data_IF_678964236737
#
_entry.id   IF_678964236737
#
_cell.length_a   1.000
_cell.length_b   1.000
_cell.length_c   1.000
_cell.angle_alpha   90.00
_cell.angle_beta   90.00
_cell.angle_gamma   90.00
#
_symmetry.space_group_name_H-M   'P 1'
#
loop_
_entity.id
_entity.type
_entity.pdbx_description
1 polymer ?
#
# COMPACT_ATOMS: atom_id res chain seq x y z
N UNK A 1 -11.36 -1.37 -11.83
CA UNK A 1 -10.78 -2.08 -10.62
C UNK A 1 -10.35 -3.57 -11.63
N UNK A 2 -10.85 -3.73 -12.61
CA UNK A 2 -11.01 -4.90 -13.62
C UNK A 2 -9.71 -5.80 -14.13
N UNK A 3 -8.28 -5.00 -14.46
CA UNK A 3 -7.41 -5.56 -15.52
C UNK A 3 -6.27 -5.95 -14.63
N UNK A 4 -6.32 -6.14 -13.40
CA UNK A 4 -4.74 -6.25 -12.49
C UNK A 4 -5.60 -7.99 -12.37
N UNK A 5 -6.84 -8.75 -12.20
CA UNK A 5 -6.89 -9.43 -12.41
C UNK A 5 -6.26 -10.93 -13.04
N UNK A 6 -5.73 -10.45 -14.14
CA UNK A 6 -5.71 -11.10 -15.84
C UNK A 6 -4.44 -11.96 -15.34
N UNK A 7 -3.58 -10.79 -14.83
CA UNK A 7 -1.94 -11.27 -14.87
C UNK A 7 -1.20 -12.61 -13.92
N UNK A 8 -2.92 -13.41 -13.52
CA UNK A 8 -2.42 -14.45 -13.28
C UNK A 8 -1.53 -15.85 -14.02
N UNK A 9 -1.57 -15.88 -14.93
CA UNK A 9 -1.28 -16.90 -15.39
C UNK A 9 0.12 -17.34 -16.37
N UNK A 10 1.00 -16.14 -16.31
CA UNK A 10 2.53 -16.50 -16.92
C UNK A 10 3.57 -15.71 -15.79
N UNK A 11 3.06 -15.68 -14.54
CA UNK A 11 4.34 -14.91 -13.49
C UNK A 11 4.67 -16.26 -12.49
N UNK A 12 5.54 -16.75 -12.13
CA UNK A 12 5.90 -17.88 -11.09
C UNK A 12 5.88 -17.28 -9.55
N UNK A 13 6.05 -15.93 -9.25
CA UNK A 13 6.08 -15.32 -8.37
C UNK A 13 4.47 -14.84 -8.11
N UNK A 14 4.34 -14.70 -6.45
CA UNK A 14 3.04 -14.40 -6.28
C UNK A 14 3.02 -13.12 -5.25
N UNK A 15 4.35 -12.58 -5.34
CA UNK A 15 5.25 -11.30 -4.94
C UNK A 15 4.34 -10.02 -5.55
N UNK A 16 3.98 -9.56 -6.66
CA UNK A 16 2.94 -8.43 -7.20
C UNK A 16 1.36 -8.80 -6.40
N UNK A 17 1.03 -9.51 -6.49
CA UNK A 17 -0.46 -9.77 -5.67
C UNK A 17 0.11 -9.23 -3.99
N UNK A 18 1.35 -9.88 -3.50
CA UNK A 18 1.20 -9.75 -2.06
C UNK A 18 1.68 -8.16 -1.91
N UNK A 19 2.22 -7.39 -2.45
CA UNK A 19 2.91 -6.21 -2.32
C UNK A 19 1.35 -5.37 -2.87
N UNK A 20 0.62 -5.46 -3.72
CA UNK A 20 -0.90 -5.05 -3.54
C UNK A 20 -1.68 -4.50 -2.17
N UNK A 21 -1.58 -6.25 -1.88
CA UNK A 21 -2.16 -6.33 -0.44
C UNK A 21 -1.84 -5.53 0.51
N UNK A 22 -0.47 -5.53 0.41
CA UNK A 22 0.09 -4.79 1.36
C UNK A 22 -0.32 -3.22 1.35
N UNK A 23 0.13 -2.33 -0.04
CA UNK A 23 -0.65 -0.86 0.06
C UNK A 23 -1.75 -1.05 -0.11
N UNK A 24 -2.71 -1.98 -0.43
CA UNK A 24 -4.36 -1.31 0.30
C UNK A 24 -4.15 -1.52 1.93
N UNK A 25 -3.81 -2.26 2.69
CA UNK A 25 -3.92 -2.88 4.14
C UNK A 25 -3.21 -1.53 4.49
N UNK A 26 -2.09 -1.15 4.00
CA UNK A 26 -1.56 0.36 4.62
C UNK A 26 -2.32 1.50 4.24
N UNK A 27 -3.09 1.45 3.18
CA UNK A 27 -3.73 3.16 2.58
C UNK A 27 -5.01 2.90 3.93
N UNK A 28 -5.63 1.72 4.04
CA UNK A 28 -6.70 1.60 4.93
C UNK A 28 -6.33 2.20 6.14
N UNK A 29 -5.10 1.54 6.52
CA UNK A 29 -4.43 1.98 8.29
C UNK A 29 -4.42 3.22 8.17
N UNK A 30 -4.11 4.23 7.20
CA UNK A 30 -3.11 5.25 6.78
C UNK A 30 -4.43 6.31 7.04
N UNK A 31 -5.65 6.28 5.78
CA UNK A 31 -6.80 6.74 6.52
C UNK A 31 -7.40 6.51 7.32
N UNK A 32 -7.45 5.54 8.05
CA UNK A 32 -8.35 5.05 9.67
C UNK A 32 -7.53 6.03 10.60
N UNK A 33 -5.87 6.33 10.97
CA UNK A 33 -5.46 7.18 11.95
C UNK A 33 -5.56 8.43 11.62
N UNK A 34 -5.74 8.94 9.84
CA UNK A 34 -5.96 10.29 9.82
C UNK A 34 -7.38 10.71 10.56
N UNK A 35 -7.98 9.77 10.27
CA UNK A 35 -10.31 9.66 11.33
C UNK A 35 -9.97 9.21 12.51
N UNK A 36 -9.21 8.71 13.01
CA UNK A 36 -9.54 8.19 14.29
C UNK A 36 -9.80 9.06 15.42
N UNK A 37 -10.75 8.98 15.89
CA UNK A 37 -11.24 10.19 17.08
C UNK A 37 -10.14 10.05 18.53
N UNK A 38 -9.42 10.99 18.76
CA UNK A 38 -8.80 11.87 19.78
C UNK A 38 -9.44 11.94 21.10
N UNK A 39 -9.26 11.19 22.05
CA UNK A 39 -9.76 11.55 23.92
C UNK A 39 -8.64 12.79 24.14
N UNK A 40 -7.44 12.95 24.34
CA UNK A 40 -7.11 13.50 24.41
C UNK A 40 -5.88 14.47 23.65
N UNK A 41 -5.03 14.94 23.92
CA UNK A 41 -4.19 15.51 22.97
C UNK A 41 -2.70 14.41 22.88
N UNK A 42 -2.65 13.20 23.87
CA UNK A 42 -1.55 12.30 23.96
C UNK A 42 -1.78 11.34 22.69
N UNK A 43 -3.24 11.19 22.29
CA UNK A 43 -3.94 10.36 21.47
C UNK A 43 -3.63 11.03 20.32
N UNK A 44 -4.04 12.22 20.23
CA UNK A 44 -4.07 12.95 18.53
C UNK A 44 -2.24 12.60 17.97
N UNK A 45 -1.18 12.78 19.30
CA UNK A 45 -0.04 13.12 18.86
C UNK A 45 0.25 11.64 18.32
N UNK A 46 -0.47 10.62 18.69
CA UNK A 46 0.12 9.04 18.96
C UNK A 46 -0.71 8.88 17.03
N UNK A 47 -1.90 9.62 16.77
CA UNK A 47 -2.36 8.95 15.97
C UNK A 47 -2.26 10.05 14.64
N UNK A 48 -1.71 10.77 14.60
CA UNK A 48 -0.92 12.07 13.88
C UNK A 48 0.59 11.27 13.54
N UNK A 49 1.19 10.53 14.75
CA UNK A 49 2.35 9.83 14.42
C UNK A 49 2.35 8.15 13.88
N UNK A 50 0.98 7.83 13.77
CA UNK A 50 0.85 6.13 13.12
C UNK A 50 0.50 6.87 11.79
N UNK A 51 -0.50 7.97 11.04
CA UNK A 51 -0.12 8.63 9.84
C UNK A 51 0.48 8.52 9.28
N UNK A 52 1.45 9.31 9.55
CA UNK A 52 2.87 9.61 8.93
C UNK A 52 3.78 8.32 8.52
N UNK A 53 3.93 7.47 9.55
CA UNK A 53 4.92 6.18 9.60
C UNK A 53 4.33 5.33 8.78
N UNK A 54 3.00 4.96 8.87
CA UNK A 54 2.21 4.14 7.55
C UNK A 54 2.39 4.88 6.41
N UNK A 55 1.65 6.35 5.99
CA UNK A 55 2.54 6.81 4.74
C UNK A 55 3.54 6.46 4.24
N UNK A 56 4.68 6.52 5.27
CA UNK A 56 6.36 6.01 5.02
C UNK A 56 6.18 4.83 4.34
N UNK A 57 5.73 3.56 5.01
CA UNK A 57 5.73 2.15 4.78
C UNK A 57 5.10 2.38 3.53
N UNK A 58 3.71 2.45 3.49
CA UNK A 58 3.22 2.91 1.90
C UNK A 58 4.29 2.89 0.88
N UNK A 59 4.57 4.06 0.82
CA UNK A 59 5.57 4.75 -0.25
C UNK A 59 6.54 4.16 -0.46
N UNK A 60 7.31 3.42 0.49
CA UNK A 60 7.81 2.12 0.33
C UNK A 60 7.83 0.44 -0.19
N UNK A 61 6.67 0.48 -0.03
CA UNK A 61 6.21 -0.54 -0.65
C UNK A 61 5.87 -0.22 -2.08
N UNK A 62 5.13 0.81 -2.13
CA UNK A 62 4.90 1.10 -3.49
C UNK A 62 5.94 1.24 -4.40
N UNK A 63 7.08 1.67 -4.07
CA UNK A 63 8.58 1.73 -4.65
C UNK A 63 9.17 -0.15 -5.06
N UNK A 64 8.67 -0.94 -4.02
CA UNK A 64 8.98 -2.21 -3.82
C UNK A 64 7.92 -2.99 -5.27
N UNK A 65 6.49 -2.41 -5.19
CA UNK A 65 5.66 -2.91 -6.03
C UNK A 65 6.06 -2.26 -7.31
N UNK A 66 6.40 -1.56 -7.35
CA UNK A 66 7.15 -0.95 -8.65
C UNK A 66 7.84 -1.60 -9.55
N UNK A 67 9.56 -1.97 -8.46
CA UNK A 67 10.58 -3.01 -8.98
C UNK A 67 9.97 -4.20 -9.47
N UNK A 68 8.96 -4.57 -8.78
CA UNK A 68 8.56 -6.22 -9.23
C UNK A 68 8.03 -6.28 -10.36
N UNK A 69 7.14 -5.05 -10.66
CA UNK A 69 6.28 -4.79 -11.98
C UNK A 69 7.27 -4.70 -13.36
N UNK A 70 8.65 -3.84 -12.96
CA UNK A 70 9.27 -3.52 -13.73
C UNK A 70 9.89 -4.97 -13.93
N UNK A 71 10.90 -5.67 -13.25
CA UNK A 71 11.28 -7.28 -13.38
C UNK A 71 10.24 -8.22 -14.18
N UNK A 72 9.09 -7.94 -13.90
CA UNK A 72 7.99 -9.05 -14.41
C UNK A 72 7.88 -8.77 -15.91
N UNK A 73 8.54 -7.50 -16.15
CA UNK A 73 7.64 -6.80 -18.00
C UNK A 73 5.89 -6.27 -17.46
N UNK A 74 5.78 -6.25 -16.33
CA UNK A 74 4.12 -6.23 -16.62
C UNK A 74 3.89 -4.13 -16.27
N UNK A 75 2.85 -4.03 -17.37
CA UNK A 75 2.35 -2.41 -17.42
C UNK A 75 1.91 -2.24 -16.40
N UNK A 76 2.08 -1.28 -15.47
CA UNK A 76 1.24 -0.38 -14.20
C UNK A 76 0.24 -0.04 -14.75
N UNK A 77 -0.13 0.45 -15.57
CA UNK A 77 -1.04 1.22 -16.32
C UNK A 77 -0.62 2.59 -15.86
N UNK A 78 -2.03 3.40 -16.07
CA UNK A 78 -1.71 5.16 -15.96
C UNK A 78 -1.87 5.05 -14.70
N UNK A 79 -0.58 5.92 -13.67
CA UNK A 79 -0.83 5.82 -12.37
C UNK A 79 -1.53 7.75 -12.05
#
# INVERSE_FOLDING_TARGET
>A
LGRLAAVQSTVECECPHHLVELVDSLTVFEEYSAHCESRNNEDAALHAYLHRITAQARALIEEALDRVVQAEGLDPGPG
#
